data_IF_061798807228
#
_entry.id   IF_061798807228
#
_cell.length_a   1.000
_cell.length_b   1.000
_cell.length_c   1.000
_cell.angle_alpha   90.00
_cell.angle_beta   90.00
_cell.angle_gamma   90.00
#
_symmetry.space_group_name_H-M   'P 1'
#
loop_
_entity.id
_entity.type
_entity.pdbx_description
1 polymer ?
#
# COMPACT_ATOMS: atom_id res chain seq x y z
N UNK A 1 2.47 9.57 -11.38
CA UNK A 1 2.78 8.53 -10.60
C UNK A 1 4.12 8.21 -9.62
N UNK A 2 3.49 7.89 -8.25
CA UNK A 2 4.23 8.25 -7.17
C UNK A 2 4.97 6.22 -6.74
N UNK A 3 5.93 6.40 -6.27
CA UNK A 3 6.30 5.15 -5.64
C UNK A 3 6.83 5.31 -4.08
N UNK A 4 6.42 4.40 -3.23
CA UNK A 4 6.61 4.84 -1.76
C UNK A 4 7.27 3.09 -1.28
N UNK A 5 7.80 2.49 -0.52
CA UNK A 5 8.03 1.47 0.25
C UNK A 5 7.45 1.59 1.77
N UNK A 6 6.71 0.79 1.58
CA UNK A 6 5.71 0.48 2.94
C UNK A 6 5.65 -1.21 3.60
N UNK A 7 5.57 -0.76 5.14
CA UNK A 7 5.53 -2.17 5.71
C UNK A 7 4.57 -2.53 6.73
N UNK A 8 3.67 -3.37 6.80
CA UNK A 8 2.62 -4.06 7.52
C UNK A 8 3.30 -4.70 8.87
N UNK A 9 2.74 -4.48 9.97
CA UNK A 9 3.26 -5.19 11.32
C UNK A 9 2.19 -6.23 11.82
N UNK A 10 0.80 -5.88 11.72
CA UNK A 10 -0.23 -7.02 11.87
C UNK A 10 -0.71 -6.66 10.47
N UNK A 11 -2.15 -8.14 11.19
CA UNK A 11 -3.04 -7.86 9.69
C UNK A 11 -4.77 -6.47 10.46
N UNK A 12 -4.58 -5.64 11.28
CA UNK A 12 -4.82 -4.86 11.67
C UNK A 12 -4.43 -3.23 10.85
N UNK A 13 -3.37 -3.42 11.08
CA UNK A 13 -2.35 -2.06 10.03
C UNK A 13 -3.45 -2.61 8.38
N UNK A 14 -3.24 -3.88 7.76
CA UNK A 14 -3.56 -3.68 6.48
C UNK A 14 -5.36 -3.32 6.02
N UNK A 15 -5.87 -3.62 7.61
CA UNK A 15 -7.60 -3.78 7.37
C UNK A 15 -7.69 -1.80 7.31
N UNK A 16 -7.01 -1.32 8.26
CA UNK A 16 -7.16 0.12 8.36
C UNK A 16 -6.43 0.85 7.09
N UNK A 17 -5.38 0.11 6.18
CA UNK A 17 -4.89 0.68 5.20
C UNK A 17 -5.56 0.45 4.22
N UNK A 18 -6.29 -0.49 3.94
CA UNK A 18 -7.18 -0.80 2.61
C UNK A 18 -8.50 0.17 3.13
N UNK A 19 -8.87 0.34 4.43
CA UNK A 19 -10.53 1.39 4.35
C UNK A 19 -9.60 2.42 4.36
N UNK A 20 -8.23 3.21 4.66
CA UNK A 20 -7.75 3.99 3.99
C UNK A 20 -7.85 4.33 2.23
N UNK A 21 -6.99 3.56 1.66
CA UNK A 21 -6.66 3.77 0.43
C UNK A 21 -7.96 3.84 -0.49
N UNK A 22 -8.94 2.98 -0.08
CA UNK A 22 -10.27 2.98 -0.83
C UNK A 22 -11.28 3.60 -0.77
N UNK A 23 -10.95 4.87 -0.27
CA UNK A 23 -11.70 6.23 -0.70
C UNK A 23 -11.28 7.10 -1.56
N UNK A 24 -9.69 6.72 -1.98
CA UNK A 24 -9.42 7.77 -3.13
C UNK A 24 -9.53 7.29 -4.86
N UNK A 25 -9.98 7.63 -5.63
CA UNK A 25 -10.80 7.16 -7.07
C UNK A 25 -9.73 6.62 -8.12
N UNK A 26 -8.23 6.52 -7.25
CA UNK A 26 -7.23 5.75 -8.29
C UNK A 26 -7.03 4.90 -7.74
N UNK A 27 -6.23 4.00 -8.24
CA UNK A 27 -5.89 2.60 -8.74
C UNK A 27 -4.57 2.81 -7.81
N UNK A 28 -4.07 1.51 -7.13
CA UNK A 28 -2.62 1.65 -6.41
C UNK A 28 -2.37 -0.14 -6.70
N UNK A 29 -1.11 -0.67 -6.69
CA UNK A 29 -0.97 -1.34 -6.45
C UNK A 29 0.38 -1.68 -5.59
N UNK A 30 0.46 -2.98 -5.02
CA UNK A 30 1.28 -3.20 -3.81
C UNK A 30 2.02 -4.56 -4.55
N UNK A 31 3.55 -4.66 -4.36
CA UNK A 31 4.10 -5.48 -5.22
C UNK A 31 5.24 -6.18 -3.69
N UNK A 32 5.64 -7.08 -4.10
CA UNK A 32 6.45 -8.21 -3.70
C UNK A 32 7.88 -8.70 -4.25
N UNK A 33 8.88 -8.10 -4.30
CA UNK A 33 9.56 -8.10 -4.99
C UNK A 33 8.88 -7.59 -6.29
N UNK A 34 9.59 -8.36 -8.11
CA UNK A 34 9.03 -8.18 -9.53
C UNK A 34 8.06 -9.02 -9.76
N UNK A 35 7.61 -10.24 -9.23
CA UNK A 35 6.64 -11.04 -9.61
C UNK A 35 5.63 -11.16 -8.80
N UNK A 36 5.10 -10.60 -7.99
CA UNK A 36 3.71 -10.55 -6.75
C UNK A 36 3.46 -9.16 -6.76
N UNK A 37 1.80 -9.18 -7.21
CA UNK A 37 1.61 -8.19 -7.51
C UNK A 37 0.07 -8.16 -6.73
N UNK A 38 -0.31 -7.12 -6.01
CA UNK A 38 -1.71 -7.47 -5.82
C UNK A 38 -2.44 -5.97 -6.11
N UNK A 39 -3.76 -5.77 -5.96
CA UNK A 39 -4.52 -4.66 -6.02
C UNK A 39 -4.27 -3.72 -4.08
N UNK A 40 -3.57 -2.19 -4.14
CA UNK A 40 -3.74 -2.25 -2.95
C UNK A 40 -5.14 -2.01 -2.08
N UNK A 41 -6.15 -1.97 -2.56
CA UNK A 41 -7.51 -1.55 -1.94
C UNK A 41 -7.88 -3.20 -1.29
N UNK A 42 -7.39 -4.58 -2.00
CA UNK A 42 -7.58 -5.86 -1.63
C UNK A 42 -6.86 -6.08 -0.90
N UNK A 43 -7.72 -5.69 0.62
CA UNK A 43 -7.27 -7.03 2.27
C UNK A 43 -6.56 -7.95 1.57
N UNK A 44 -7.78 -8.96 1.55
CA UNK A 44 -6.77 -10.77 1.03
C UNK A 44 -5.78 -10.39 -0.19
N UNK A 45 -5.61 -9.82 -0.64
CA UNK A 45 -4.45 -9.69 -2.07
C UNK A 45 -2.96 -9.35 -1.23
N UNK A 46 -3.24 -8.66 -0.07
CA UNK A 46 -2.30 -7.67 0.94
C UNK A 46 -1.83 -8.96 1.62
N UNK A 47 -2.56 -9.40 2.22
CA UNK A 47 -2.18 -10.53 2.91
C UNK A 47 -1.70 -11.58 3.09
N UNK A 48 -2.01 -11.91 1.33
CA UNK A 48 -0.89 -12.73 0.73
C UNK A 48 -0.02 -12.56 0.54
N UNK A 49 0.39 -11.23 0.21
CA UNK A 49 1.77 -10.87 -0.31
C UNK A 49 2.55 -11.16 1.20
N UNK A 50 2.12 -11.18 2.42
CA UNK A 50 2.64 -11.16 3.91
C UNK A 50 3.40 -9.83 4.59
N UNK A 51 3.05 -10.11 5.31
CA UNK A 51 3.34 -9.10 6.53
C UNK A 51 4.71 -9.07 7.29
N UNK A 52 5.42 -8.19 7.65
CA UNK A 52 6.81 -7.67 8.15
C UNK A 52 7.49 -7.57 6.33
N UNK A 53 7.19 -7.74 5.29
CA UNK A 53 8.23 -7.83 3.95
C UNK A 53 7.64 -6.25 3.59
N UNK A 54 9.13 -5.69 2.90
CA UNK A 54 9.25 -4.25 2.60
C UNK A 54 8.06 -3.93 1.20
N UNK A 55 7.24 -3.51 1.14
CA UNK A 55 6.54 -3.68 -0.06
C UNK A 55 6.67 -2.54 -0.88
N UNK A 56 6.44 -2.62 -2.40
CA UNK A 56 6.39 -1.01 -2.98
C UNK A 56 5.13 -0.55 -3.14
N UNK A 57 4.45 0.54 -2.75
CA UNK A 57 3.52 0.97 -3.28
C UNK A 57 3.93 1.69 -4.07
N UNK A 58 2.56 1.39 -5.44
CA UNK A 58 2.61 2.44 -6.72
C UNK A 58 0.94 2.83 -6.57
N UNK A 59 1.61 4.25 -6.86
CA UNK A 59 -0.10 4.85 -6.84
C UNK A 59 -0.02 5.44 -8.28
N UNK A 60 -1.02 5.39 -9.28
CA UNK A 60 -1.47 5.83 -10.50
C UNK A 60 -2.22 7.13 -10.20
N UNK A 61 -1.27 8.15 -10.16
CA UNK A 61 -2.15 9.89 -9.48
C UNK A 61 -1.02 10.67 -10.35
N UNK A 62 -1.37 11.53 -10.33
CA UNK A 62 -0.11 12.86 -10.21
C UNK A 62 -0.24 13.42 -8.76
N UNK A 63 -1.57 13.59 -8.48
CA UNK A 63 -1.91 14.71 -7.19
C UNK A 63 -1.87 13.20 -6.21
N UNK A 64 -1.26 12.78 -5.06
CA UNK A 64 -1.14 11.73 -4.16
C UNK A 64 -0.54 12.01 -2.72
N UNK A 65 -0.61 13.54 -2.94
CA UNK A 65 -0.14 14.01 -1.31
C UNK A 65 -1.14 14.00 0.11
N UNK A 66 -2.16 13.81 -0.47
CA UNK A 66 -3.20 13.32 0.62
C UNK A 66 -3.25 12.01 1.24
N UNK A 67 -2.93 11.07 -0.18
CA UNK A 67 -3.45 9.47 0.58
C UNK A 67 -1.49 9.28 0.89
N UNK A 68 -0.61 9.55 0.73
CA UNK A 68 0.98 10.12 1.74
C UNK A 68 0.31 10.52 2.63
N UNK A 69 0.21 11.10 2.84
CA UNK A 69 -0.27 11.76 4.25
C UNK A 69 -0.76 10.75 5.39
N UNK A 70 -2.00 10.23 4.70
CA UNK A 70 -2.80 9.48 5.74
C UNK A 70 -1.99 8.45 5.72
N UNK A 71 -1.36 7.47 4.87
CA UNK A 71 -0.81 6.40 4.69
C UNK A 71 0.58 6.42 5.42
N UNK A 72 1.33 7.53 6.02
CA UNK A 72 3.03 8.14 6.11
C UNK A 72 3.08 7.21 7.41
N UNK A 73 2.37 6.32 8.07
CA UNK A 73 2.83 5.63 9.13
C UNK A 73 3.04 4.03 8.99
N UNK A 74 2.96 3.86 7.70
CA UNK A 74 3.07 2.32 7.30
C UNK A 74 4.17 2.60 6.33
N UNK A 75 5.02 4.03 5.25
CA UNK A 75 5.92 4.40 4.54
C UNK A 75 7.07 4.14 5.68
N UNK A 76 7.91 3.26 5.50
CA UNK A 76 9.62 2.77 5.74
C UNK A 76 10.67 3.87 4.82
N UNK A 77 11.38 4.59 6.10
CA UNK A 77 12.28 4.97 4.66
C UNK A 77 13.44 3.99 3.93
N UNK A 78 13.77 4.67 3.25
CA UNK A 78 15.10 3.44 2.19
C UNK A 78 16.00 3.09 3.01
#
# INVERSE_FOLDING_TARGET
MSQVIIQFKNPDEVVEFTNTVERFPYSMDILRGNNSVADAKSLLGIIALGLGNRLKLRIYSEDCDEVLKEISKYIVAA
#
